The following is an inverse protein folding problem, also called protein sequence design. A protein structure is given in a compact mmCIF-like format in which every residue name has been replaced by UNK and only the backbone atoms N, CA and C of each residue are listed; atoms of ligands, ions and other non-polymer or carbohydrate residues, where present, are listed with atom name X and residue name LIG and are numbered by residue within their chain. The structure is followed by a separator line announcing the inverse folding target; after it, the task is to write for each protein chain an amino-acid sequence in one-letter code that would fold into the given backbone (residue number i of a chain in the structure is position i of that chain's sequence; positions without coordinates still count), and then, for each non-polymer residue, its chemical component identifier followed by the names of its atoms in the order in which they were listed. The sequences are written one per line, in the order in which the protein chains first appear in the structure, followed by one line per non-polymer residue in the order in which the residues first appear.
data_IF_299780019557
#
_entry.id   IF_299780019557
#
_cell.length_a   1.000
_cell.length_b   1.000
_cell.length_c   1.000
_cell.angle_alpha   90.00
_cell.angle_beta   90.00
_cell.angle_gamma   90.00
#
_symmetry.space_group_name_H-M   'P 1'
#
loop_
_entity.id
_entity.type
_entity.pdbx_description
1 polymer ?
#
# COMPACT_ATOMS: atom_id res chain seq x y z
N UNK A 1 -3.88 -1.10 18.47
CA UNK A 1 -3.19 -0.68 16.70
C UNK A 1 -3.56 -0.05 15.72
N UNK A 2 -3.54 1.43 15.89
CA UNK A 2 -4.29 1.72 14.35
C UNK A 2 -3.01 0.86 13.39
N UNK A 3 -4.19 0.20 12.19
CA UNK A 3 -3.93 0.48 10.64
C UNK A 3 -4.38 0.65 9.57
N UNK A 4 -3.57 1.15 8.90
CA UNK A 4 -4.30 1.89 7.58
C UNK A 4 -3.83 0.27 6.27
N UNK A 5 -4.99 0.46 5.52
CA UNK A 5 -4.77 -0.51 4.34
C UNK A 5 -4.02 0.43 3.17
N UNK A 6 -3.13 0.15 2.22
CA UNK A 6 -2.57 0.82 1.50
C UNK A 6 -2.86 0.03 0.03
N UNK A 7 -3.70 -0.03 -0.49
CA UNK A 7 -4.13 -0.47 -2.05
C UNK A 7 -3.83 -0.15 -3.38
N UNK A 8 -3.12 -0.85 -3.74
CA UNK A 8 -2.56 -0.23 -5.30
C UNK A 8 -2.35 -1.28 -6.26
N UNK A 9 -1.59 -0.90 -7.10
CA UNK A 9 -1.03 -1.96 -8.60
C UNK A 9 0.55 -2.08 -8.18
N UNK A 10 1.18 -0.94 -8.24
CA UNK A 10 2.26 -0.96 -7.24
C UNK A 10 3.46 -1.89 -8.66
N UNK A 11 3.39 -1.13 -10.23
CA UNK A 11 3.96 -1.47 -11.33
C UNK A 11 4.81 -0.72 -11.81
N UNK A 12 5.97 -0.22 -11.39
CA UNK A 12 6.18 -0.79 -10.44
C UNK A 12 6.29 0.38 -8.89
N UNK A 13 6.38 0.22 -7.80
CA UNK A 13 6.45 1.33 -7.27
C UNK A 13 7.05 2.58 -7.18
N UNK A 14 6.81 4.15 -7.08
CA UNK A 14 7.25 5.51 -7.48
C UNK A 14 7.38 5.85 -5.98
N UNK A 15 7.86 7.43 -6.46
CA UNK A 15 8.39 8.10 -5.19
C UNK A 15 6.90 8.41 -4.59
N UNK A 16 6.37 8.61 -5.21
CA UNK A 16 4.72 9.25 -5.01
C UNK A 16 3.85 8.23 -4.06
N UNK A 17 4.10 6.70 -4.37
CA UNK A 17 3.87 5.85 -3.56
C UNK A 17 4.64 5.84 -2.46
N UNK A 18 6.03 5.63 -2.30
CA UNK A 18 6.76 5.83 -0.70
C UNK A 18 6.57 7.20 -0.21
N UNK A 19 6.43 8.27 -0.72
CA UNK A 19 5.79 9.45 -0.10
C UNK A 19 4.64 9.32 0.89
N UNK A 20 3.43 8.63 0.43
CA UNK A 20 2.09 8.18 0.81
C UNK A 20 2.54 7.38 2.30
N UNK A 21 3.77 6.13 2.15
CA UNK A 21 3.82 5.35 2.91
C UNK A 21 4.33 5.87 3.90
N UNK A 22 5.30 6.86 3.74
CA UNK A 22 6.30 7.48 4.68
C UNK A 22 5.31 7.99 5.50
N UNK A 23 4.58 9.07 5.44
CA UNK A 23 3.36 10.02 5.91
C UNK A 23 2.47 9.04 6.64
N UNK A 24 1.62 7.71 6.25
CA UNK A 24 1.22 6.89 6.89
C UNK A 24 1.68 6.19 8.16
N UNK A 25 3.17 6.07 8.08
CA UNK A 25 3.67 5.66 8.85
C UNK A 25 3.60 6.79 10.32
N UNK A 26 3.55 8.01 9.89
CA UNK A 26 3.50 8.89 10.98
C UNK A 26 2.61 9.23 11.68
N UNK A 27 1.21 8.54 11.29
CA UNK A 27 -0.06 8.63 11.56
C UNK A 27 -0.58 7.76 11.98
N UNK A 28 -0.09 6.16 11.76
CA UNK A 28 -0.87 5.22 11.75
C UNK A 28 0.14 4.32 12.91
N UNK A 29 -0.12 3.34 13.42
CA UNK A 29 0.95 2.24 13.99
C UNK A 29 1.53 0.61 13.01
N UNK A 30 0.69 0.93 12.08
CA UNK A 30 1.08 -0.01 10.71
C UNK A 30 0.43 0.22 9.50
N UNK A 31 1.16 0.31 8.53
CA UNK A 31 1.02 0.15 7.20
C UNK A 31 1.00 -0.85 6.34
N UNK A 32 -0.54 -1.91 5.84
CA UNK A 32 -0.53 -2.63 5.16
C UNK A 32 -0.23 -2.37 3.47
N UNK A 33 0.53 -2.56 2.56
CA UNK A 33 0.81 -2.36 1.77
C UNK A 33 0.10 -3.39 0.47
N UNK A 34 -0.92 -3.49 -0.06
CA UNK A 34 -1.85 -4.56 -0.37
C UNK A 34 -1.59 -4.69 -2.05
N UNK A 35 -1.02 -4.86 -2.43
CA UNK A 35 -0.88 -5.29 -4.09
C UNK A 35 -1.77 -5.67 -5.03
N UNK A 36 -2.40 -5.12 -5.66
CA UNK A 36 -3.15 -5.70 -6.97
C UNK A 36 -2.64 -6.96 -7.64
N UNK A 37 -3.53 -8.29 -8.01
CA UNK A 37 -3.12 -9.25 -8.53
C UNK A 37 -4.10 -9.81 -8.83
N UNK A 38 -5.11 -8.95 -10.20
CA UNK A 38 -5.95 -9.12 -11.08
C UNK A 38 -5.64 -10.17 -12.04
N UNK A 39 -6.29 -10.96 -12.43
CA UNK A 39 -5.88 -11.86 -13.71
C UNK A 39 -6.79 -11.18 -14.79
N UNK A 40 -7.30 -9.98 -15.11
CA UNK A 40 -8.16 -9.16 -15.73
C UNK A 40 -7.16 -8.13 -16.17
N UNK A 41 -6.16 -7.59 -15.44
CA UNK A 41 -5.54 -6.62 -15.76
C UNK A 41 -3.74 -7.44 -16.65
N UNK A 42 -3.30 -6.25 -17.77
CA UNK A 42 -1.89 -6.51 -17.67
C UNK A 42 -0.76 -5.63 -17.00
N UNK A 43 -0.03 -6.38 -16.08
CA UNK A 43 1.02 -5.69 -15.21
C UNK A 43 1.99 -5.71 -16.29
N UNK A 44 3.30 -4.94 -16.47
CA UNK A 44 4.75 -4.72 -16.56
C UNK A 44 5.43 -5.79 -15.65
N UNK A 45 4.95 -5.89 -14.33
CA UNK A 45 6.14 -6.77 -13.81
C UNK A 45 5.22 -7.91 -13.23
N UNK A 46 5.41 -9.30 -12.89
CA UNK A 46 4.39 -10.00 -12.33
C UNK A 46 4.68 -9.91 -10.62
N UNK A 47 3.63 -10.43 -10.04
CA UNK A 47 3.20 -9.95 -8.61
C UNK A 47 4.36 -10.30 -7.69
N UNK A 48 5.35 -11.25 -8.43
CA UNK A 48 6.53 -11.66 -7.33
C UNK A 48 7.77 -10.60 -7.28
N UNK A 49 7.64 -10.42 -8.59
CA UNK A 49 8.51 -9.07 -9.46
C UNK A 49 8.26 -7.87 -8.63
N UNK A 50 7.11 -7.25 -8.46
CA UNK A 50 7.01 -6.28 -7.81
C UNK A 50 6.58 -6.17 -6.03
N UNK A 51 5.89 -7.46 -5.86
CA UNK A 51 6.58 -7.71 -4.48
C UNK A 51 8.03 -7.24 -3.99
N UNK A 52 9.26 -7.86 -4.68
CA UNK A 52 10.55 -7.56 -4.77
C UNK A 52 11.15 -6.20 -4.33
N UNK A 53 10.28 -5.37 -5.98
CA UNK A 53 10.54 -4.14 -6.31
C UNK A 53 10.25 -3.54 -5.11
N UNK A 54 9.20 -3.74 -4.41
CA UNK A 54 8.51 -2.92 -2.86
C UNK A 54 9.12 -3.02 -2.22
N UNK A 55 9.83 -3.88 -1.63
CA UNK A 55 10.68 -4.87 -0.58
C UNK A 55 12.05 -4.09 -0.48
N UNK A 56 12.27 -4.04 -1.62
CA UNK A 56 13.76 -3.20 -1.80
C UNK A 56 13.84 -1.97 -1.63
N UNK A 57 12.48 -1.42 -2.43
CA UNK A 57 12.67 0.40 -2.19
C UNK A 57 12.28 0.47 -0.45
N UNK A 58 11.50 0.12 0.13
CA UNK A 58 10.81 0.31 1.32
C UNK A 58 12.27 0.11 2.63
N UNK A 59 12.38 -1.74 2.22
CA UNK A 59 13.55 -2.05 3.10
C UNK A 59 15.00 -1.78 3.23
N UNK A 60 15.11 -2.42 1.74
CA UNK A 60 16.62 -2.12 1.47
C UNK A 60 17.65 -0.70 1.31
N UNK A 61 16.76 0.07 0.25
CA UNK A 61 16.90 1.23 -0.16
C UNK A 61 16.65 2.58 0.82
N UNK A 62 15.40 2.07 1.55
CA UNK A 62 15.26 3.53 2.60
C UNK A 62 15.18 2.94 4.14
N UNK A 63 15.83 2.16 4.20
CA UNK A 63 15.65 0.71 5.49
C UNK A 63 14.48 1.24 7.18
N UNK A 64 13.09 1.40 6.08
CA UNK A 64 11.90 1.65 6.94
C UNK A 64 11.43 0.29 7.94
N UNK A 65 11.25 0.65 9.02
CA UNK A 65 11.10 -0.16 9.84
C UNK A 65 9.71 -1.89 9.15
N UNK A 66 10.56 -2.45 8.90
CA UNK A 66 9.63 -3.84 8.47
C UNK A 66 8.72 -4.01 9.74
N UNK A 67 8.60 -3.73 10.74
CA UNK A 67 7.63 -4.31 11.91
C UNK A 67 6.49 -3.50 11.17
N UNK A 68 6.46 -2.49 10.36
CA UNK A 68 5.31 -1.62 10.40
C UNK A 68 4.48 -1.50 9.30
N UNK A 69 5.20 -2.33 8.65
CA UNK A 69 4.86 -2.65 7.21
C UNK A 69 5.10 -3.92 6.53
N UNK A 70 3.30 -4.25 6.13
CA UNK A 70 3.53 -5.50 5.52
C UNK A 70 2.51 -5.35 4.52
N UNK A 71 3.26 -6.14 3.45
CA UNK A 71 3.28 -6.39 1.88
C UNK A 71 2.38 -7.65 2.04
N UNK A 72 1.18 -6.68 0.70
CA UNK A 72 0.58 -8.85 0.31
C UNK A 72 0.44 -8.67 -0.93
N UNK A 73 0.06 -9.63 -1.41
CA UNK A 73 -0.84 -9.59 -2.73
C UNK A 73 -2.60 -9.58 -2.25
N UNK A 74 -3.46 -8.98 -3.12
CA UNK A 74 -5.16 -9.47 -3.00
C UNK A 74 -5.75 -9.54 -4.79
N UNK A 75 -6.62 -10.87 -4.82
CA UNK A 75 -7.35 -10.37 -5.76
C UNK A 75 -9.43 -10.21 -5.20
N UNK A 76 -8.94 -10.18 -4.10
CA UNK A 76 -10.62 -10.14 -4.25
C UNK A 76 -10.56 -8.33 -3.27
N UNK A 77 -11.89 -8.02 -3.36
CA UNK A 77 -12.32 -6.50 -3.05
C UNK A 77 -11.57 -5.83 -1.55
N UNK A 78 -11.03 -4.63 -1.79
CA UNK A 78 -10.69 -4.01 -0.76
C UNK A 78 -11.62 -4.54 0.71
N UNK A 79 -12.38 -4.55 0.94
CA UNK A 79 -13.33 -4.54 2.15
C UNK A 79 -13.06 -6.07 2.38
N UNK A 80 -12.73 -7.20 1.71
CA UNK A 80 -12.54 -8.63 2.30
C UNK A 80 -10.90 -7.85 3.44
N UNK A 81 -10.17 -7.60 2.32
CA UNK A 81 -8.70 -6.69 3.27
C UNK A 81 -9.20 -5.65 4.55
N UNK A 82 -10.17 -4.88 4.67
CA UNK A 82 -10.59 -4.49 5.85
C UNK A 82 -10.37 -5.45 7.37
N UNK A 83 -11.36 -6.27 6.66
CA UNK A 83 -11.93 -7.71 7.82
C UNK A 83 -10.72 -8.42 8.13
N UNK A 84 -9.50 -8.48 7.08
CA UNK A 84 -8.63 -9.53 7.42
C UNK A 84 -7.89 -8.85 8.73
N UNK A 85 -7.55 -7.58 8.16
CA UNK A 85 -6.05 -6.87 8.86
C UNK A 85 -6.92 -5.73 9.85
N UNK A 86 -8.31 -6.42 10.07
CA UNK A 86 -9.17 -5.80 11.62
C UNK A 86 -8.75 -3.85 10.72
N UNK A 87 -8.75 -3.33 10.10
CA UNK A 87 -8.79 -1.94 9.91
C UNK A 87 -10.03 -1.57 8.82
N UNK A 88 -10.37 -0.86 9.65
CA UNK A 88 -11.69 0.20 8.24
C UNK A 88 -11.31 1.56 7.76
N UNK A 89 -9.88 1.82 7.72
CA UNK A 89 -9.27 2.91 7.32
C UNK A 89 -8.44 2.06 5.81
N UNK A 90 -9.02 2.80 4.43
CA UNK A 90 -8.04 2.59 2.88
C UNK A 90 -7.66 3.56 2.71
N UNK A 91 -6.33 3.97 2.61
CA UNK A 91 -5.23 4.83 1.84
C UNK A 91 -5.65 4.75 0.72
N UNK A 92 -6.03 6.61 -0.08
CA UNK A 92 -5.31 6.50 -1.34
C UNK A 92 -4.98 7.52 -1.53
N UNK A 93 -4.13 7.25 -2.43
CA UNK A 93 -3.10 8.99 -2.66
C UNK A 93 -4.01 9.09 -3.80
N UNK A 94 -3.95 10.88 -4.02
CA UNK A 94 -4.77 11.30 -4.57
C UNK A 94 -3.54 11.74 -6.30
N UNK A 95 -3.96 11.33 -7.36
CA UNK A 95 -2.98 12.25 -8.46
C UNK A 95 -2.69 13.22 -8.56
N UNK A 96 -3.51 14.24 -7.78
CA UNK A 96 -3.77 15.72 -7.86
C UNK A 96 -1.51 15.88 -7.58
N UNK A 97 -1.46 16.94 -8.01
CA UNK A 97 -0.01 17.42 -8.26
C UNK A 97 0.43 18.21 -6.84
N UNK A 98 -0.84 18.47 -6.22
CA UNK A 98 -0.58 19.27 -4.39
C UNK A 98 -0.05 18.41 -3.92
N UNK A 99 0.52 17.01 -4.55
CA UNK A 99 1.57 16.30 -3.17
C UNK A 99 0.87 15.29 -1.93
N UNK A 100 0.00 16.21 -1.24
CA UNK A 100 0.20 15.81 0.26
C UNK A 100 -0.93 15.95 0.20
N UNK A 101 -2.13 16.30 -0.40
CA UNK A 101 -3.81 15.57 -0.42
C UNK A 101 -3.95 14.07 -0.65
N UNK A 102 -4.21 13.59 0.60
CA UNK A 102 -4.32 12.06 1.01
C UNK A 102 -6.09 11.95 0.80
N UNK A 103 -6.58 11.17 0.71
CA UNK A 103 -7.90 10.65 0.74
C UNK A 103 -7.98 9.50 1.65
N UNK A 104 -8.66 9.49 2.66
CA UNK A 104 -8.92 8.69 3.71
C UNK A 104 -10.37 8.03 3.83
N UNK A 105 -10.84 7.02 2.98
CA UNK A 105 -12.09 6.55 2.97
C UNK A 105 -12.50 5.26 4.31
N UNK A 106 -13.18 5.70 4.80
CA UNK A 106 -13.91 4.22 5.75
C UNK A 106 -14.54 3.00 4.80
N UNK A 107 -13.91 1.89 5.75
CA UNK A 107 -14.57 0.63 4.53
C UNK A 107 -15.60 0.27 5.75
N UNK A 108 -17.20 0.63 5.11
CA UNK A 108 -18.12 0.61 6.14
C UNK A 108 -18.62 -1.01 6.23
#
# INVERSE_FOLDING_TARGET
MRRIIYPGTFDPITFGHIDVIKKALKLFDKVVVAISDSNNKKYLFKSDERIQIVKKALFSDLKLNKNKIDIITFKSLTTDLCKKYKSNIILRGLRAVSDFEYEFQLAG
#
